data_IF_985544316612
#
_entry.id   IF_985544316612
#
_cell.length_a   1.000
_cell.length_b   1.000
_cell.length_c   1.000
_cell.angle_alpha   90.00
_cell.angle_beta   90.00
_cell.angle_gamma   90.00
#
_symmetry.space_group_name_H-M   'P 1'
#
loop_
_entity.id
_entity.type
_entity.pdbx_description
1 polymer ?
#
# COMPACT_ATOMS: atom_id res chain seq x y z
N UNK A 1 13.54 19.97 20.90
CA UNK A 1 14.09 18.52 20.93
C UNK A 1 12.81 17.75 20.77
N UNK A 2 11.76 17.94 22.08
CA UNK A 2 10.58 16.91 21.79
C UNK A 2 9.84 17.01 20.66
N UNK A 3 9.65 18.08 19.75
CA UNK A 3 8.74 17.69 18.35
C UNK A 3 9.78 16.99 17.73
N UNK A 4 11.08 17.33 17.32
CA UNK A 4 11.81 16.33 16.20
C UNK A 4 11.66 14.86 16.74
N UNK A 5 12.48 14.45 17.93
CA UNK A 5 11.79 13.23 18.54
C UNK A 5 10.85 12.56 18.08
N UNK A 6 9.44 13.36 18.88
CA UNK A 6 8.15 12.94 18.16
C UNK A 6 7.72 12.72 16.54
N UNK A 7 8.34 13.60 16.02
CA UNK A 7 8.03 12.79 14.49
C UNK A 7 8.93 12.38 14.18
N UNK A 8 10.42 11.93 14.57
CA UNK A 8 11.15 10.87 13.91
C UNK A 8 10.45 9.11 14.44
N UNK A 9 10.00 9.66 16.26
CA UNK A 9 9.15 8.22 15.88
C UNK A 9 8.00 7.81 16.10
N UNK A 10 6.87 9.05 15.14
CA UNK A 10 5.79 8.76 14.36
C UNK A 10 6.43 7.93 12.66
N UNK A 11 7.09 8.70 12.11
CA UNK A 11 7.56 7.96 11.25
C UNK A 11 8.69 6.56 10.98
N UNK A 12 9.48 6.52 12.04
CA UNK A 12 9.46 4.73 12.52
C UNK A 12 8.28 4.50 12.93
N UNK A 13 7.06 4.72 13.75
CA UNK A 13 6.12 4.13 13.78
C UNK A 13 5.55 3.48 11.93
N UNK A 14 5.41 4.33 11.32
CA UNK A 14 4.62 4.16 10.07
C UNK A 14 5.67 3.36 8.98
N UNK A 15 7.21 3.29 9.38
CA UNK A 15 7.81 3.20 8.39
C UNK A 15 7.89 1.47 9.00
N UNK A 16 7.68 0.65 9.94
CA UNK A 16 7.81 -0.56 10.83
C UNK A 16 6.30 -1.21 9.76
N UNK A 17 5.10 -0.22 10.82
CA UNK A 17 4.00 -0.71 10.37
C UNK A 17 3.97 -1.18 8.98
N UNK A 18 4.11 -0.22 8.02
CA UNK A 18 3.90 -0.45 6.58
C UNK A 18 4.56 -1.50 5.93
N UNK A 19 6.39 -1.60 6.48
CA UNK A 19 6.74 -2.50 5.66
C UNK A 19 6.43 -3.60 6.22
N UNK A 20 5.64 -3.94 7.41
CA UNK A 20 5.75 -5.43 7.78
C UNK A 20 3.93 -5.91 7.29
N UNK A 21 3.60 -4.94 6.56
CA UNK A 21 2.07 -5.10 6.36
C UNK A 21 2.12 -5.85 4.93
N UNK A 22 3.70 -5.94 4.12
CA UNK A 22 3.57 -6.56 3.08
C UNK A 22 3.39 -7.70 3.21
N UNK A 23 4.57 -8.72 3.83
CA UNK A 23 4.58 -9.74 4.03
C UNK A 23 3.42 -10.65 4.95
N UNK A 24 3.01 -9.66 5.71
CA UNK A 24 1.37 -9.99 6.78
C UNK A 24 0.56 -9.99 5.63
N UNK A 25 0.31 -9.45 4.69
CA UNK A 25 -0.82 -8.93 3.91
C UNK A 25 -0.63 -11.01 3.27
N UNK A 26 0.52 -10.88 2.46
CA UNK A 26 1.38 -11.93 1.69
C UNK A 26 0.38 -13.30 2.01
N UNK A 27 0.76 -13.55 3.55
CA UNK A 27 0.39 -14.37 4.54
C UNK A 27 -1.26 -14.74 4.41
N UNK A 28 -1.73 -13.56 4.66
CA UNK A 28 -3.40 -13.81 4.57
C UNK A 28 -4.16 -14.05 3.18
N UNK A 29 -3.48 -13.65 2.04
CA UNK A 29 -4.18 -13.84 1.06
C UNK A 29 -3.60 -15.34 0.40
N UNK A 30 -2.03 -15.88 0.61
CA UNK A 30 -2.11 -17.16 0.49
C UNK A 30 -3.26 -17.93 1.28
N UNK A 31 -3.42 -18.01 2.15
CA UNK A 31 -4.24 -18.48 3.54
C UNK A 31 -5.81 -18.65 2.65
N UNK A 32 -6.06 -17.33 2.02
CA UNK A 32 -7.39 -17.65 1.17
C UNK A 32 -7.67 -17.74 -0.40
N UNK A 33 -6.59 -17.95 -0.58
CA UNK A 33 -6.02 -18.39 -2.17
C UNK A 33 -6.93 -17.38 -2.85
N UNK A 34 -7.02 -16.05 -2.26
CA UNK A 34 -8.25 -14.95 -3.18
C UNK A 34 -7.35 -13.44 -2.75
N UNK A 35 -7.33 -12.82 -3.86
CA UNK A 35 -7.08 -11.22 -3.62
C UNK A 35 -7.88 -10.26 -3.22
N UNK A 36 -9.15 -10.48 -3.49
CA UNK A 36 -10.14 -10.06 -2.56
C UNK A 36 -11.23 -9.77 -1.02
N UNK A 37 -10.90 -11.09 -0.92
CA UNK A 37 -10.61 -11.77 0.75
C UNK A 37 -10.20 -10.92 1.86
N UNK A 38 -8.66 -11.06 1.35
CA UNK A 38 -7.94 -10.26 2.48
C UNK A 38 -8.07 -9.01 2.11
N UNK A 39 -8.46 -8.47 1.46
CA UNK A 39 -8.82 -6.92 1.04
C UNK A 39 -9.94 -6.49 1.79
N UNK A 40 -10.86 -7.03 2.05
CA UNK A 40 -12.20 -7.00 2.91
C UNK A 40 -11.61 -7.42 4.33
N UNK A 41 -11.22 -7.98 4.44
CA UNK A 41 -10.08 -8.04 5.84
C UNK A 41 -9.65 -6.78 6.25
N UNK A 42 -7.93 -6.60 5.38
CA UNK A 42 -7.96 -5.31 5.70
C UNK A 42 -8.94 -3.62 5.72
N UNK A 43 -9.54 -3.98 4.66
CA UNK A 43 -10.74 -2.85 4.73
C UNK A 43 -11.76 -2.37 6.52
N UNK A 44 -11.86 -4.17 6.70
CA UNK A 44 -12.70 -3.92 8.61
C UNK A 44 -11.20 -3.44 9.56
N UNK A 45 -10.22 -4.10 9.46
CA UNK A 45 -9.63 -3.52 10.70
C UNK A 45 -9.25 -2.04 10.64
N UNK A 46 -9.18 -1.18 9.44
CA UNK A 46 -9.14 0.03 9.11
C UNK A 46 -10.15 0.82 9.73
N UNK A 47 -11.80 0.27 9.28
CA UNK A 47 -12.82 0.71 9.88
C UNK A 47 -12.64 0.58 11.35
N UNK A 48 -12.63 -0.74 12.11
CA UNK A 48 -12.39 -0.85 13.29
C UNK A 48 -11.05 0.77 14.49
N UNK A 49 -10.49 0.11 13.56
CA UNK A 49 -9.10 0.77 14.32
C UNK A 49 -9.15 2.54 13.72
N UNK A 50 -9.74 2.82 12.57
CA UNK A 50 -9.71 4.20 12.07
C UNK A 50 -10.75 4.76 12.21
N UNK A 51 -11.75 4.34 12.42
CA UNK A 51 -12.99 4.76 12.90
C UNK A 51 -13.92 4.61 13.86
N UNK A 52 -13.86 3.47 14.48
CA UNK A 52 -14.63 3.33 15.77
C UNK A 52 -13.55 3.25 17.46
N UNK A 53 -12.46 3.39 17.08
CA UNK A 53 -11.21 3.81 18.26
C UNK A 53 -11.11 5.47 18.42
N UNK A 54 -11.19 6.32 17.14
CA UNK A 54 -11.12 7.77 16.84
C UNK A 54 -12.83 8.64 17.53
N UNK A 55 -13.49 7.64 16.89
CA UNK A 55 -15.03 7.93 17.67
C UNK A 55 -15.24 8.01 19.27
N UNK A 56 -15.11 6.98 19.32
CA UNK A 56 -14.44 6.26 21.10
C UNK A 56 -13.57 6.99 21.59
N UNK A 57 -12.50 7.66 21.46
CA UNK A 57 -11.54 8.97 21.70
C UNK A 57 -11.67 10.00 21.99
N UNK A 58 -12.41 10.57 21.05
CA UNK A 58 -13.46 12.08 20.54
C UNK A 58 -14.51 12.39 21.18
N UNK A 59 -15.31 11.42 22.25
CA UNK A 59 -15.84 11.10 22.69
C UNK A 59 -15.62 11.61 24.50
N UNK A 60 -14.53 11.19 24.56
CA UNK A 60 -13.77 12.00 25.82
C UNK A 60 -12.71 13.42 25.59
N UNK A 61 -12.99 14.48 24.87
CA UNK A 61 -13.39 15.78 24.67
C UNK A 61 -11.47 16.21 24.37
N UNK A 62 -10.52 15.09 24.11
CA UNK A 62 -9.48 15.85 24.15
C UNK A 62 -8.74 16.43 22.87
N UNK A 63 -9.71 16.61 21.43
CA UNK A 63 -9.33 16.42 20.56
C UNK A 63 -9.60 17.64 19.63
N UNK A 64 -8.43 18.72 18.96
CA UNK A 64 -8.64 19.98 18.73
C UNK A 64 -9.00 19.94 17.21
N UNK A 65 -9.28 20.74 16.53
CA UNK A 65 -9.76 20.87 15.17
C UNK A 65 -11.62 21.16 15.10
N UNK A 66 -11.83 20.89 14.19
CA UNK A 66 -13.12 21.35 13.31
C UNK A 66 -13.65 20.15 12.11
N UNK A 67 -14.64 20.23 12.34
CA UNK A 67 -15.29 18.94 10.89
C UNK A 67 -15.27 20.68 9.69
N UNK A 68 -14.98 20.40 8.67
CA UNK A 68 -14.80 21.28 7.18
C UNK A 68 -15.14 20.25 6.23
N UNK A 69 -15.84 20.92 5.25
CA UNK A 69 -16.84 19.89 3.78
C UNK A 69 -15.12 19.98 3.52
N UNK A 70 -14.27 21.04 2.75
CA UNK A 70 -13.19 20.52 2.46
C UNK A 70 -12.18 19.34 3.41
N UNK A 71 -12.18 19.45 4.63
CA UNK A 71 -11.40 19.09 5.13
C UNK A 71 -11.98 17.13 5.04
N UNK A 72 -13.07 16.98 5.30
CA UNK A 72 -13.49 15.70 4.67
C UNK A 72 -13.41 15.15 3.52
N UNK A 73 -13.78 15.69 2.77
CA UNK A 73 -13.41 15.49 1.05
C UNK A 73 -12.06 15.29 0.72
N UNK A 74 -11.17 16.14 1.08
CA UNK A 74 -9.02 15.76 0.78
C UNK A 74 -9.06 14.61 1.55
N UNK A 75 -9.58 14.49 2.96
CA UNK A 75 -9.15 12.99 3.94
C UNK A 75 -10.05 11.65 3.25
N UNK A 76 -11.44 12.15 2.90
CA UNK A 76 -12.18 10.83 1.87
C UNK A 76 -11.20 10.55 0.64
N UNK A 77 -10.63 11.28 0.26
CA UNK A 77 -9.84 11.07 -1.06
C UNK A 77 -8.27 10.56 -0.95
N UNK A 78 -8.25 11.18 -0.04
CA UNK A 78 -6.39 9.98 1.03
C UNK A 78 -6.69 8.78 1.19
N UNK A 79 -8.20 8.64 1.94
CA UNK A 79 -8.60 7.25 2.09
C UNK A 79 -8.53 6.59 0.67
N UNK A 80 -9.29 6.92 -0.34
CA UNK A 80 -9.15 6.33 -1.38
C UNK A 80 -8.37 6.12 -2.17
N UNK A 81 -7.19 6.80 -1.92
CA UNK A 81 -5.26 7.13 -2.51
C UNK A 81 -5.18 5.19 -1.39
N UNK A 82 -5.50 5.29 -0.04
CA UNK A 82 -4.38 4.48 0.38
C UNK A 82 -4.92 3.01 -0.02
N UNK A 83 -6.42 3.41 -0.12
CA UNK A 83 -7.63 1.29 -0.15
C UNK A 83 -7.14 1.42 -2.07
N UNK A 84 -7.03 1.97 -2.92
CA UNK A 84 -6.26 1.50 -4.39
C UNK A 84 -4.86 1.29 -4.43
N UNK A 85 -3.72 2.12 -3.10
CA UNK A 85 -2.61 1.22 -3.15
C UNK A 85 -2.61 0.24 -2.43
N UNK A 86 -3.35 -0.54 -0.75
CA UNK A 86 -3.24 -1.51 -1.31
C UNK A 86 -3.70 -2.41 -1.70
N UNK A 87 -5.06 -2.30 -2.90
CA UNK A 87 -5.36 -3.15 -3.81
C UNK A 87 -4.48 -3.63 -4.60
N UNK A 88 -3.04 -2.24 -5.22
CA UNK A 88 -2.01 -2.16 -6.03
C UNK A 88 -1.08 -3.21 -5.64
N UNK A 89 -0.76 -3.66 -4.15
CA UNK A 89 -0.22 -4.15 -3.79
C UNK A 89 -0.59 -5.61 -3.66
N UNK A 90 -1.81 -5.55 -3.18
CA UNK A 90 -2.79 -7.12 -3.38
C UNK A 90 -2.72 -7.73 -4.77
N UNK A 91 -3.01 -6.67 -5.64
CA UNK A 91 -2.98 -7.28 -7.10
C UNK A 91 -1.46 -7.74 -7.48
N UNK A 92 -0.66 -7.14 -7.08
CA UNK A 92 1.05 -7.01 -7.66
C UNK A 92 1.35 -8.74 -6.88
N UNK A 93 1.13 -9.17 -5.84
CA UNK A 93 0.89 -9.99 -5.16
C UNK A 93 0.57 -11.40 -6.29
N UNK A 94 -0.97 -10.87 -6.17
CA UNK A 94 -1.42 -12.24 -6.67
C UNK A 94 -1.11 -12.51 -8.12
N UNK A 95 -0.46 -11.26 -9.32
CA UNK A 95 -0.25 -11.48 -10.36
C UNK A 95 1.32 -12.36 -10.59
N UNK A 96 1.67 -12.60 -9.14
CA UNK A 96 3.33 -13.60 -8.71
C UNK A 96 4.29 -12.66 -8.15
N UNK A 97 3.67 -11.68 -7.81
CA UNK A 97 4.73 -10.45 -6.91
C UNK A 97 5.38 -11.01 -5.90
N UNK A 98 6.24 -10.77 -5.40
CA UNK A 98 7.12 -11.54 -3.75
C UNK A 98 6.96 -9.97 -2.80
N UNK A 99 6.73 -10.02 -2.25
CA UNK A 99 7.17 -8.75 -0.95
C UNK A 99 8.49 -8.46 -1.13
N UNK A 100 9.74 -9.15 -1.13
CA UNK A 100 10.56 -8.65 -0.94
C UNK A 100 11.05 -7.75 -2.08
N UNK A 101 10.26 -7.76 -3.17
CA UNK A 101 10.70 -6.48 -4.32
C UNK A 101 10.12 -5.96 -4.47
N UNK A 102 8.75 -6.28 -4.07
CA UNK A 102 7.63 -4.95 -4.57
C UNK A 102 7.27 -4.50 -3.48
N UNK A 103 7.86 -4.62 -2.30
CA UNK A 103 7.47 -3.43 -1.08
C UNK A 103 8.68 -3.00 -1.31
N UNK A 104 10.03 -2.77 -1.09
CA UNK A 104 10.60 -1.95 -2.06
C UNK A 104 10.42 -1.02 -3.24
N UNK A 105 10.17 -1.69 -4.23
CA UNK A 105 9.77 -0.70 -5.51
C UNK A 105 8.53 0.44 -4.75
N UNK A 106 7.58 -0.18 -4.47
CA UNK A 106 6.72 0.96 -3.74
C UNK A 106 6.84 1.78 -2.23
N UNK A 107 7.57 1.76 -1.70
CA UNK A 107 8.05 2.56 -0.59
C UNK A 107 9.37 3.02 -1.13
N UNK A 108 9.93 2.91 -2.10
CA UNK A 108 11.16 3.44 -2.87
C UNK A 108 10.16 4.41 -3.67
N UNK A 109 9.49 3.73 -4.53
CA UNK A 109 8.88 5.15 -5.15
C UNK A 109 7.60 6.23 -4.86
N UNK A 110 7.24 5.85 -3.90
CA UNK A 110 5.99 6.19 -3.37
C UNK A 110 6.48 7.90 -2.67
N UNK A 111 7.72 7.63 -2.10
CA UNK A 111 8.12 9.08 -1.84
C UNK A 111 8.27 10.16 -3.18
N UNK A 112 8.54 9.65 -3.72
CA UNK A 112 9.44 10.34 -4.73
C UNK A 112 8.48 11.17 -5.51
N UNK A 113 6.53 10.00 -5.78
CA UNK A 113 5.70 10.71 -6.10
C UNK A 113 4.99 12.02 -5.11
N UNK A 114 4.95 11.50 -3.88
CA UNK A 114 4.58 12.02 -3.21
C UNK A 114 5.12 13.82 -2.83
N UNK A 115 6.51 13.92 -2.89
CA UNK A 115 7.43 14.88 -3.58
C UNK A 115 6.93 15.81 -4.64
N UNK A 116 7.20 15.26 -5.77
CA UNK A 116 6.55 15.98 -6.54
C UNK A 116 5.48 16.16 -7.06
N UNK A 117 4.34 15.69 -5.88
CA UNK A 117 2.87 15.77 -6.09
C UNK A 117 3.00 16.78 -5.26
N UNK A 118 3.34 17.21 -4.34
CA UNK A 118 3.75 18.41 -2.76
C UNK A 118 4.55 19.70 -3.72
N UNK A 119 5.24 19.26 -4.63
CA UNK A 119 5.72 20.48 -5.03
C UNK A 119 5.01 20.97 -6.07
N UNK A 120 4.35 20.23 -6.54
CA UNK A 120 3.15 20.58 -7.80
C UNK A 120 2.27 21.19 -7.10
N UNK A 121 1.51 20.53 -5.96
CA UNK A 121 0.44 21.23 -5.40
C UNK A 121 0.55 22.97 -4.63
N UNK A 122 1.85 22.39 -3.97
CA UNK A 122 2.05 24.03 -3.08
C UNK A 122 2.81 25.38 -4.65
N UNK A 123 2.79 24.78 -5.63
CA UNK A 123 3.94 25.44 -6.56
C UNK A 123 5.39 25.35 -6.31
N UNK A 124 5.79 24.77 -5.56
CA UNK A 124 7.24 25.17 -4.96
C UNK A 124 8.58 24.12 -5.70
N UNK A 125 8.16 24.22 -6.84
CA UNK A 125 9.06 23.49 -7.41
C UNK A 125 10.94 24.15 -7.02
N UNK A 126 10.88 25.28 -7.03
CA UNK A 126 12.24 26.08 -6.95
C UNK A 126 12.91 25.99 -5.63
N UNK A 127 11.64 25.29 -4.61
CA UNK A 127 12.38 25.08 -3.15
C UNK A 127 13.05 23.77 -3.20
N UNK A 128 12.90 22.74 -4.69
CA UNK A 128 13.87 21.77 -4.43
C UNK A 128 15.12 21.34 -4.50
N UNK A 129 16.26 21.82 -3.53
CA UNK A 129 16.96 21.71 -3.86
C UNK A 129 18.34 20.68 -4.22
N UNK A 130 19.38 20.96 -4.93
CA UNK A 130 20.21 19.87 -5.20
C UNK A 130 20.26 18.71 -3.83
N UNK A 131 20.76 18.79 -2.98
CA UNK A 131 21.18 17.66 -1.91
C UNK A 131 19.33 17.06 -1.76
N UNK A 132 18.72 17.24 -2.26
CA UNK A 132 17.09 16.90 -1.53
C UNK A 132 17.03 15.54 -2.75
N UNK A 133 17.32 16.41 -4.07
CA UNK A 133 17.09 15.58 -5.18
C UNK A 133 18.43 14.55 -5.10
N UNK A 134 19.25 14.92 -5.00
CA UNK A 134 20.33 13.93 -4.71
C UNK A 134 19.97 12.45 -3.79
N UNK A 135 19.08 12.78 -2.77
CA UNK A 135 18.48 11.97 -2.18
C UNK A 135 17.56 11.05 -2.76
N UNK A 136 16.69 11.49 -3.25
CA UNK A 136 15.36 10.75 -4.32
C UNK A 136 16.00 10.12 -5.46
N UNK A 137 16.89 10.52 -5.84
CA UNK A 137 17.29 9.58 -7.19
C UNK A 137 18.87 8.57 -6.63
N UNK A 138 19.03 8.64 -5.32
CA UNK A 138 19.60 7.49 -4.46
C UNK A 138 18.28 6.11 -3.82
N UNK A 139 17.22 6.89 -3.54
CA UNK A 139 16.40 6.10 -3.20
C UNK A 139 15.59 5.41 -4.51
N UNK A 140 15.43 6.08 -5.90
CA UNK A 140 14.90 5.37 -6.94
C UNK A 140 16.44 4.53 -7.49
N UNK A 141 17.36 5.10 -7.44
CA UNK A 141 18.06 4.00 -7.66
C UNK A 141 18.57 2.79 -7.06
N UNK A 142 18.04 2.57 -5.91
CA UNK A 142 17.90 1.44 -4.22
C UNK A 142 16.77 1.05 -4.88
N UNK A 143 15.52 1.66 -5.27
CA UNK A 143 14.33 0.41 -5.85
C UNK A 143 14.90 -0.41 -6.97
N UNK A 144 15.53 0.47 -7.97
CA UNK A 144 15.78 -0.33 -9.16
C UNK A 144 16.53 -1.39 -9.16
N UNK A 145 17.61 -1.42 -8.38
CA UNK A 145 18.66 -2.10 -7.52
C UNK A 145 18.18 -3.09 -7.66
N UNK A 146 17.12 -2.78 -6.61
CA UNK A 146 16.51 -4.32 -5.61
C UNK A 146 15.80 -5.05 -6.91
N UNK A 147 14.99 -4.45 -7.52
CA UNK A 147 14.30 -4.97 -8.65
C UNK A 147 15.15 -6.14 -9.55
N UNK A 148 16.33 -5.42 -10.11
CA UNK A 148 17.00 -5.79 -11.43
C UNK A 148 18.04 -7.30 -10.33
N UNK A 149 18.31 -7.39 -9.12
CA UNK A 149 19.13 -8.12 -8.47
C UNK A 149 18.21 -8.74 -7.01
N UNK A 150 16.99 -8.93 -7.72
CA UNK A 150 15.74 -9.94 -7.29
C UNK A 150 16.22 -11.55 -6.88
N UNK A 151 16.50 -12.00 -5.58
CA UNK A 151 17.19 -13.59 -5.81
C UNK A 151 16.56 -14.29 -6.85
N UNK A 152 16.44 -14.99 -7.55
CA UNK A 152 16.14 -16.10 -8.47
C UNK A 152 15.64 -17.73 -7.42
N UNK A 153 15.03 -18.29 -7.77
CA UNK A 153 14.66 -19.65 -7.15
C UNK A 153 15.64 -20.42 -7.41
N UNK A 154 16.23 -21.06 -6.45
CA UNK A 154 17.28 -22.18 -7.47
C UNK A 154 16.53 -23.19 -7.66
N UNK A 155 16.46 -22.95 -9.20
CA UNK A 155 16.20 -24.50 -9.50
C UNK A 155 17.09 -25.87 -9.40
N UNK A 156 16.92 -26.82 -8.82
CA UNK A 156 17.82 -27.74 -8.20
C UNK A 156 17.90 -28.28 -9.91
N UNK A 157 19.23 -28.85 -9.92
CA UNK A 157 20.12 -29.97 -11.52
C UNK A 157 19.54 -31.25 -11.31
N UNK A 158 18.34 -31.34 -12.00
CA UNK A 158 18.18 -32.31 -12.92
C UNK A 158 18.23 -32.62 -14.21
N UNK A 159 19.56 -33.92 -14.53
CA UNK A 159 19.93 -33.88 -15.88
C UNK A 159 19.07 -34.83 -16.88
N UNK A 160 18.99 -34.04 -18.18
CA UNK A 160 18.11 -34.60 -19.06
C UNK A 160 19.08 -35.75 -19.43
N UNK A 161 18.05 -36.77 -20.64
CA UNK A 161 17.93 -36.46 -21.70
C UNK A 161 16.50 -37.08 -22.54
N UNK A 162 15.78 -37.03 -22.81
CA UNK A 162 14.76 -37.37 -24.04
C UNK A 162 14.50 -36.85 -25.00
N UNK A 163 15.13 -36.40 -25.53
CA UNK A 163 14.97 -35.12 -26.67
C UNK A 163 14.86 -35.43 -28.38
N UNK A 164 13.73 -35.74 -28.83
CA UNK A 164 13.39 -35.24 -30.10
C UNK A 164 12.25 -35.17 -30.61
N UNK A 165 11.20 -36.11 -29.78
CA UNK A 165 9.73 -35.79 -30.03
C UNK A 165 9.26 -34.58 -29.09
N UNK A 166 9.86 -34.03 -28.44
CA UNK A 166 9.43 -32.93 -27.11
C UNK A 166 9.82 -31.19 -28.10
N UNK A 167 10.10 -31.46 -29.13
CA UNK A 167 11.02 -30.05 -29.69
C UNK A 167 9.91 -29.11 -30.29
N UNK A 168 8.73 -29.75 -31.06
CA UNK A 168 7.56 -29.30 -31.31
C UNK A 168 6.49 -28.81 -30.63
N UNK A 169 6.47 -29.38 -29.21
CA UNK A 169 5.98 -28.87 -28.20
C UNK A 169 6.49 -28.23 -27.32
N UNK A 170 7.54 -28.13 -27.09
CA UNK A 170 8.41 -27.73 -26.04
C UNK A 170 8.45 -25.96 -27.06
N UNK A 171 8.65 -25.94 -28.41
CA UNK A 171 8.65 -24.81 -28.85
C UNK A 171 7.22 -23.73 -28.69
N UNK A 172 5.66 -24.30 -28.87
CA UNK A 172 4.87 -24.18 -28.40
C UNK A 172 4.36 -23.73 -26.70
N UNK A 173 4.99 -24.65 -26.02
CA UNK A 173 4.61 -24.42 -24.66
C UNK A 173 5.65 -23.83 -24.15
N UNK A 174 7.16 -23.28 -24.71
CA UNK A 174 7.97 -22.27 -24.19
C UNK A 174 7.58 -20.75 -24.63
N UNK A 175 6.82 -21.12 -25.97
CA UNK A 175 6.30 -19.48 -26.04
C UNK A 175 5.30 -19.11 -25.56
N UNK A 176 4.68 -20.36 -25.00
CA UNK A 176 3.41 -20.16 -24.29
C UNK A 176 3.86 -19.54 -23.11
N UNK A 177 4.67 -20.02 -22.53
CA UNK A 177 5.45 -19.58 -21.08
C UNK A 177 5.78 -18.86 -21.15
N UNK A 178 6.70 -18.29 -22.41
CA UNK A 178 7.76 -17.02 -22.07
C UNK A 178 6.48 -15.90 -22.35
N UNK A 179 5.22 -16.13 -23.13
CA UNK A 179 4.06 -14.93 -23.02
C UNK A 179 3.35 -15.01 -21.74
N UNK A 180 3.06 -15.82 -21.32
CA UNK A 180 2.20 -15.99 -19.74
C UNK A 180 3.47 -15.37 -18.65
N UNK A 181 4.50 -15.63 -18.74
CA UNK A 181 5.24 -15.03 -17.46
C UNK A 181 5.84 -13.63 -18.12
N UNK A 182 5.71 -12.73 -19.54
CA UNK A 182 5.58 -11.68 -19.62
C UNK A 182 4.25 -10.93 -18.95
N UNK A 183 3.45 -11.49 -19.64
CA UNK A 183 1.81 -10.85 -19.27
C UNK A 183 1.41 -11.15 -17.75
N UNK A 184 1.93 -11.49 -16.62
CA UNK A 184 2.29 -11.97 -15.68
C UNK A 184 3.46 -10.46 -14.92
N UNK A 185 4.39 -10.12 -15.94
CA UNK A 185 5.50 -9.04 -15.53
C UNK A 185 5.11 -7.94 -15.50
N UNK A 186 3.99 -7.53 -16.58
CA UNK A 186 3.62 -6.60 -16.69
C UNK A 186 2.22 -6.41 -15.73
N UNK A 187 1.58 -7.13 -15.42
CA UNK A 187 0.59 -6.75 -14.26
C UNK A 187 0.87 -6.54 -13.10
N UNK A 188 1.89 -7.23 -12.74
CA UNK A 188 2.79 -7.54 -11.15
C UNK A 188 3.09 -5.27 -11.29
N UNK A 189 3.77 -4.92 -13.14
CA UNK A 189 4.13 -3.67 -13.39
C UNK A 189 3.30 -2.80 -12.67
N UNK A 190 2.06 -2.92 -13.52
CA UNK A 190 0.98 -1.76 -13.61
C UNK A 190 0.20 -1.92 -12.06
N UNK A 191 0.22 -2.93 -11.40
CA UNK A 191 0.01 -3.20 -9.71
C UNK A 191 0.61 -2.32 -8.83
N UNK A 192 2.09 -2.34 -9.23
CA UNK A 192 2.90 -1.64 -8.30
C UNK A 192 3.02 -0.01 -8.61
N UNK A 193 2.65 -0.08 -10.08
CA UNK A 193 2.79 1.91 -10.26
C UNK A 193 1.12 2.26 -10.24
N UNK A 194 0.20 1.16 -9.95
CA UNK A 194 -1.14 1.97 -8.95
C UNK A 194 -0.65 1.84 -7.39
N UNK A 195 -0.07 0.97 -6.63
CA UNK A 195 0.14 1.28 -5.72
C UNK A 195 1.13 2.22 -5.41
N UNK A 196 2.27 2.50 -5.92
CA UNK A 196 3.02 3.89 -6.08
C UNK A 196 2.72 4.98 -6.08
N UNK A 197 1.76 5.27 -7.22
CA UNK A 197 0.89 6.73 -7.55
C UNK A 197 -0.28 6.77 -6.41
N UNK A 198 -1.28 5.94 -6.04
CA UNK A 198 -2.15 6.32 -4.81
C UNK A 198 -1.40 6.27 -3.67
N UNK A 199 -0.83 5.92 -2.82
CA UNK A 199 0.68 5.77 -1.73
C UNK A 199 1.24 7.02 -1.92
N UNK A 200 1.93 7.29 -2.94
CA UNK A 200 2.73 8.70 -3.42
C UNK A 200 2.06 10.00 -2.86
N UNK A 201 0.50 9.91 -3.68
CA UNK A 201 -0.79 10.49 -3.49
C UNK A 201 -1.51 10.72 -2.04
N UNK A 202 -1.30 9.68 -1.34
CA UNK A 202 -1.84 9.67 0.04
C UNK A 202 -1.55 10.50 1.24
N UNK A 203 0.32 10.82 0.68
CA UNK A 203 0.60 12.03 1.86
C UNK A 203 -0.02 13.90 1.73
N UNK A 204 0.19 13.63 0.23
CA UNK A 204 -0.45 15.17 0.05
C UNK A 204 -1.77 15.91 0.10
N UNK A 205 -2.52 14.82 -0.31
CA UNK A 205 -3.67 14.85 -0.13
C UNK A 205 -4.08 15.03 1.50
N UNK A 206 -3.93 14.18 2.37
CA UNK A 206 -3.80 13.72 3.69
C UNK A 206 -3.48 15.10 4.20
N UNK A 207 -2.41 15.42 3.83
CA UNK A 207 -1.77 16.84 5.19
C UNK A 207 -3.08 17.54 4.34
N UNK A 208 -3.41 17.95 3.15
CA UNK A 208 -4.07 19.09 3.07
C UNK A 208 -5.98 18.79 4.11
N UNK A 209 -6.19 17.74 4.01
CA UNK A 209 -7.25 17.72 4.45
C UNK A 209 -7.03 17.68 6.34
N UNK A 210 -6.06 17.40 6.69
CA UNK A 210 -5.92 17.92 8.69
C UNK A 210 -5.61 18.81 8.42
N UNK A 211 -4.72 19.92 7.77
CA UNK A 211 -4.86 21.42 7.44
C UNK A 211 -6.04 21.62 7.20
N UNK A 212 -6.83 21.86 6.56
CA UNK A 212 -8.51 22.15 6.28
C UNK A 212 -9.15 21.63 7.87
N UNK A 213 -8.67 20.97 8.36
CA UNK A 213 -9.50 20.85 9.94
C UNK A 213 -8.92 20.89 10.99
N UNK A 214 -8.12 22.07 10.88
CA UNK A 214 -7.09 22.76 11.89
C UNK A 214 -6.22 21.93 12.66
N UNK A 215 -5.80 21.17 12.09
CA UNK A 215 -4.27 20.48 12.39
C UNK A 215 -4.97 18.92 12.96
N UNK A 216 -6.88 18.60 13.04
CA UNK A 216 -7.26 17.67 13.60
C UNK A 216 -6.16 15.94 13.45
N UNK A 217 -6.34 15.55 14.00
CA UNK A 217 -5.86 13.79 14.13
C UNK A 217 -6.26 12.67 13.86
N UNK A 218 -7.68 12.98 14.63
CA UNK A 218 -8.76 11.68 14.43
C UNK A 218 -9.69 12.08 13.45
N UNK A 219 -9.87 13.19 13.47
CA UNK A 219 -10.74 13.48 12.32
C UNK A 219 -10.82 13.19 10.89
N UNK A 220 -9.79 13.09 10.18
CA UNK A 220 -8.50 12.61 9.22
C UNK A 220 -8.99 11.18 8.83
N UNK A 221 -8.24 10.77 10.19
CA UNK A 221 -8.38 9.05 10.23
C UNK A 221 -9.70 8.40 9.83
N UNK A 222 -10.57 9.13 10.56
CA UNK A 222 -11.95 8.45 10.80
C UNK A 222 -12.64 8.78 9.16
N UNK A 223 -12.29 9.59 8.27
CA UNK A 223 -12.65 9.74 6.57
C UNK A 223 -11.59 8.41 6.10
N UNK A 224 -9.87 8.06 6.36
CA UNK A 224 -9.85 7.27 5.62
C UNK A 224 -10.36 6.34 5.92
N UNK A 225 -10.97 5.52 7.46
CA UNK A 225 -11.24 4.36 7.80
C UNK A 225 -13.00 4.23 7.09
N UNK A 226 -13.61 5.58 6.80
CA UNK A 226 -14.95 5.55 6.09
C UNK A 226 -14.51 4.88 4.62
N UNK A 227 -13.26 5.95 3.82
CA UNK A 227 -13.28 5.82 2.62
C UNK A 227 -12.62 4.14 2.59
N UNK A 228 -11.70 3.48 3.31
CA UNK A 228 -10.99 1.69 3.27
C UNK A 228 -12.56 1.50 3.40
N UNK A 229 -13.13 1.20 4.20
CA UNK A 229 -14.63 0.53 4.49
C UNK A 229 -15.07 0.43 2.95
N UNK A 230 -15.68 1.28 2.68
CA UNK A 230 -16.78 1.60 1.43
C UNK A 230 -15.61 0.55 -0.08
N UNK A 231 -14.64 0.98 -0.36
CA UNK A 231 -13.51 0.67 -1.61
C UNK A 231 -12.99 -0.62 -1.18
N UNK A 232 -12.88 -1.14 0.30
CA UNK A 232 -12.21 -2.13 0.43
C UNK A 232 -12.91 -2.94 1.10
N UNK A 233 -14.05 -2.38 1.56
CA UNK A 233 -15.38 -3.77 2.47
C UNK A 233 -16.47 -3.77 1.28
N UNK A 234 -17.08 -2.93 0.84
CA UNK A 234 -18.44 -3.13 0.16
C UNK A 234 -18.18 -3.43 -1.19
N UNK A 235 -17.09 -2.68 -1.87
CA UNK A 235 -16.70 -2.92 -3.63
C UNK A 235 -16.36 -4.61 -3.45
N UNK A 236 -15.22 -5.04 -2.75
CA UNK A 236 -14.75 -6.55 -2.80
C UNK A 236 -16.14 -7.47 -2.46
N UNK A 237 -16.46 -7.20 -1.70
CA UNK A 237 -18.22 -7.51 -1.32
C UNK A 237 -19.55 -8.33 -2.48
N UNK A 238 -19.49 -6.54 -3.14
CA UNK A 238 -20.46 -7.17 -4.35
C UNK A 238 -19.34 -7.76 -5.44
N UNK A 239 -18.31 -7.71 -5.73
CA UNK A 239 -17.32 -8.30 -6.60
C UNK A 239 -17.08 -9.78 -6.79
N UNK A 240 -16.97 -10.32 -5.63
CA UNK A 240 -16.39 -12.00 -5.34
C UNK A 240 -17.93 -12.15 -5.97
N UNK A 241 -18.52 -12.53 -6.07
CA UNK A 241 -19.75 -13.09 -6.84
C UNK A 241 -19.41 -13.08 -8.32
N UNK A 242 -19.69 -12.17 -9.03
CA UNK A 242 -19.60 -11.59 -10.41
C UNK A 242 -18.17 -12.09 -11.21
N UNK A 243 -17.09 -12.13 -10.12
CA UNK A 243 -15.51 -12.39 -10.95
C UNK A 243 -15.44 -13.94 -10.49
N UNK A 244 -16.39 -14.65 -9.99
CA UNK A 244 -16.41 -15.89 -9.65
C UNK A 244 -15.12 -16.17 -8.65
N UNK A 245 -14.82 -15.62 -7.33
CA UNK A 245 -13.92 -15.67 -6.99
C UNK A 245 -14.10 -17.14 -6.13
N UNK A 246 -12.96 -17.98 -6.21
CA UNK A 246 -12.79 -19.52 -6.13
C UNK A 246 -11.83 -19.70 -4.60
N UNK A 247 -11.80 -18.86 -3.85
CA UNK A 247 -11.30 -18.55 -2.94
C UNK A 247 -11.65 -18.88 -1.79
N UNK A 248 -11.18 -19.24 -0.44
CA UNK A 248 -12.06 -19.40 0.88
C UNK A 248 -11.81 -18.48 2.18
N UNK A 249 -12.81 -18.55 3.08
CA UNK A 249 -12.23 -18.13 3.87
C UNK A 249 -11.78 -18.82 5.27
N UNK A 250 -10.86 -18.50 5.48
CA UNK A 250 -10.26 -19.71 6.35
C UNK A 250 -9.71 -18.85 7.48
N UNK A 251 -9.99 -18.94 8.86
CA UNK A 251 -9.36 -18.39 9.30
C UNK A 251 -8.26 -17.56 10.13
N UNK A 252 -7.20 -18.53 9.47
CA UNK A 252 -6.12 -17.98 9.52
C UNK A 252 -5.49 -17.28 8.62
N UNK A 253 -6.67 -16.50 7.29
CA UNK A 253 -6.30 -15.89 6.65
C UNK A 253 -6.86 -14.66 6.80
N UNK A 254 -8.38 -14.80 7.70
CA UNK A 254 -8.66 -13.52 8.33
C UNK A 254 -8.02 -12.92 9.11
N UNK A 255 -7.26 -14.14 10.17
CA UNK A 255 -6.61 -13.57 11.13
C UNK A 255 -5.46 -12.61 10.91
N UNK A 256 -4.23 -13.23 9.52
CA UNK A 256 -3.05 -12.38 9.11
C UNK A 256 -3.67 -10.86 8.63
N UNK A 257 -5.13 -10.85 7.59
CA UNK A 257 -5.39 -9.90 6.67
C UNK A 257 -5.62 -8.68 7.73
N UNK A 258 -6.54 -9.23 8.68
CA UNK A 258 -6.87 -8.31 9.90
C UNK A 258 -5.81 -7.73 10.38
N UNK A 259 -4.74 -8.70 10.77
CA UNK A 259 -3.43 -7.71 11.49
C UNK A 259 -2.71 -6.74 10.12
N UNK A 260 -3.00 -7.56 8.94
CA UNK A 260 -2.43 -6.47 7.83
C UNK A 260 -2.99 -5.05 8.43
N UNK A 261 -4.51 -4.85 7.80
CA UNK A 261 -4.56 -4.41 8.31
C UNK A 261 -4.79 -2.93 9.10
N UNK A 262 -4.24 -3.74 10.58
CA UNK A 262 -4.62 -2.95 11.46
C UNK A 262 -2.93 -2.30 11.53
N UNK A 263 -1.73 -2.87 10.84
CA UNK A 263 -0.82 -2.24 11.02
C UNK A 263 -1.16 -1.21 10.08
N UNK A 264 -1.90 -1.62 8.96
CA UNK A 264 -1.88 -0.42 7.79
C UNK A 264 -2.57 0.84 8.48
N UNK A 265 -3.81 0.79 8.90
CA UNK A 265 -4.65 1.78 10.00
C UNK A 265 -3.53 2.24 11.32
N UNK A 266 -2.69 2.11 11.62
CA UNK A 266 -1.40 2.42 12.51
C UNK A 266 -0.79 3.13 12.24
N UNK A 267 0.04 2.56 10.68
CA UNK A 267 1.32 3.62 10.33
C UNK A 267 0.30 4.73 9.78
N UNK A 268 -1.25 4.66 8.86
CA UNK A 268 -1.84 5.97 8.95
C UNK A 268 -1.78 7.11 10.08
N UNK A 269 -2.08 6.53 11.19
CA UNK A 269 -2.39 7.51 12.27
C UNK A 269 -0.70 7.28 12.29
N UNK A 270 0.45 6.94 12.30
CA UNK A 270 2.03 7.93 12.45
C UNK A 270 2.22 8.58 11.37
N UNK A 271 1.40 8.57 9.98
CA UNK A 271 1.69 10.01 9.32
C UNK A 271 1.18 11.05 9.68
N UNK A 272 -0.05 10.80 10.27
CA UNK A 272 -0.73 11.93 10.70
C UNK A 272 -0.11 12.73 11.89
N UNK A 273 0.33 11.81 13.03
CA UNK A 273 0.87 12.12 13.70
C UNK A 273 2.33 12.96 13.70
N UNK A 274 2.98 12.57 12.37
CA UNK A 274 4.33 13.13 11.97
C UNK A 274 4.20 14.60 11.41
N UNK A 275 2.70 14.47 10.64
CA UNK A 275 2.55 16.04 10.41
C UNK A 275 2.29 16.68 11.26
N UNK A 276 1.46 16.51 12.24
CA UNK A 276 1.15 17.61 13.65
C UNK A 276 2.40 17.34 14.14
N UNK A 277 3.76 17.20 14.36
CA UNK A 277 5.14 17.38 14.92
C UNK A 277 5.99 17.85 13.62
N UNK A 278 5.45 18.60 12.53
CA UNK A 278 5.69 19.85 11.51
C UNK A 278 6.82 18.76 10.45
N UNK A 279 6.24 17.68 10.26
CA UNK A 279 6.76 16.96 9.48
C UNK A 279 5.94 16.66 7.96
#
# INVERSE_FOLDING_TARGET
MTHLLGMLAAIALTAFCWGVYGPVLHFGRDAMQSALRPFVCVGLAYFLIAVIAPVALMSRGREKGSWTSTGVLWSLLAGAAGAFGALGVILALTAGGKPIYVMPLVFGGAPVVNTLLTAFLNKAFGQLKAPFLAGLILVITGAVTVLVFKPQPQLGHADKPAAVEAAASADAEGKVGVKQETERFFEVLLAVTLALLSWGAYGPVLHKGQAAMGGSRLRPLICIGVAYFLIAVLVPMALLGPLGDEGSWSFTGIAWSMAAGSLGAIGALGTILAFACGG
#
